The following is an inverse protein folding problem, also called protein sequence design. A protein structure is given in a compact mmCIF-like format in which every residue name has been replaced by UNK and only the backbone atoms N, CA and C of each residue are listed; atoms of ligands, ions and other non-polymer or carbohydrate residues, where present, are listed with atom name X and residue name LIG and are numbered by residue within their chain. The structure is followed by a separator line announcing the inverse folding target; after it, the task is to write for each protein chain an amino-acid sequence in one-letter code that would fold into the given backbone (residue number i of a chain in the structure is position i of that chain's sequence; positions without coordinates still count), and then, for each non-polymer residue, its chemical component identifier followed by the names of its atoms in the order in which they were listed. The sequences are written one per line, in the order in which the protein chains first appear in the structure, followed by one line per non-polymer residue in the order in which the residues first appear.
data_IF_287960939276
#
_entry.id   IF_287960939276
#
_cell.length_a   1.000
_cell.length_b   1.000
_cell.length_c   1.000
_cell.angle_alpha   90.00
_cell.angle_beta   90.00
_cell.angle_gamma   90.00
#
_symmetry.space_group_name_H-M   'P 1'
#
loop_
_entity.id
_entity.type
_entity.pdbx_description
1 polymer ?
#
# COMPACT_ATOMS: atom_id res chain seq x y z
N UNK A 1 -14.48 7.52 26.93
CA UNK A 1 -13.96 7.75 26.76
C UNK A 1 -12.99 9.25 26.78
N UNK A 2 -13.70 10.38 26.82
CA UNK A 2 -13.81 11.60 27.37
C UNK A 2 -13.65 11.91 28.35
N UNK A 3 -14.74 11.56 29.48
CA UNK A 3 -13.81 11.62 30.65
C UNK A 3 -13.40 10.22 31.29
N UNK A 4 -12.38 9.89 30.45
CA UNK A 4 -11.40 9.13 31.02
C UNK A 4 -10.05 9.40 30.76
N UNK A 5 -10.18 10.80 29.64
CA UNK A 5 -8.50 11.41 28.94
C UNK A 5 -8.05 10.76 27.85
N UNK A 6 -8.70 9.29 27.44
CA UNK A 6 -8.54 8.56 26.71
C UNK A 6 -8.52 9.16 25.03
N UNK A 7 -7.54 8.92 24.33
CA UNK A 7 -7.10 9.59 23.21
C UNK A 7 -8.21 8.23 21.85
N UNK A 8 -9.08 8.53 21.39
CA UNK A 8 -9.86 7.42 21.01
C UNK A 8 -8.92 6.91 19.51
N UNK A 9 -8.81 5.82 19.21
CA UNK A 9 -7.97 5.09 17.92
C UNK A 9 -9.00 4.71 17.21
N UNK A 10 -9.88 5.50 16.60
CA UNK A 10 -10.73 5.07 15.85
C UNK A 10 -10.92 5.46 14.50
N UNK A 11 -10.67 4.91 13.54
CA UNK A 11 -10.73 5.43 12.00
C UNK A 11 -11.90 5.91 11.22
N UNK A 12 -11.82 6.83 10.49
CA UNK A 12 -12.87 7.57 9.70
C UNK A 12 -12.83 7.06 8.62
N UNK A 13 -14.06 7.09 8.10
CA UNK A 13 -14.32 6.56 6.68
C UNK A 13 -15.23 7.57 6.28
N UNK A 14 -14.50 8.13 4.92
CA UNK A 14 -14.91 9.20 4.04
C UNK A 14 -15.32 9.04 3.09
N UNK A 15 -14.97 7.52 2.60
CA UNK A 15 -15.49 7.58 0.61
C UNK A 15 -17.29 6.79 0.33
N UNK A 16 -17.86 6.78 1.27
CA UNK A 16 -18.97 5.97 0.90
C UNK A 16 -20.45 5.99 2.20
N UNK A 17 -20.16 5.10 3.49
CA UNK A 17 -20.84 5.61 4.63
C UNK A 17 -20.31 6.45 5.42
N UNK A 18 -20.31 8.03 5.79
CA UNK A 18 -19.37 9.14 6.71
C UNK A 18 -19.55 7.97 7.74
N UNK A 19 -18.75 7.85 8.64
CA UNK A 19 -18.45 8.00 9.97
C UNK A 19 -19.24 9.22 10.61
N UNK A 20 -19.90 8.69 11.76
CA UNK A 20 -20.20 9.37 12.85
C UNK A 20 -18.83 9.96 13.87
N UNK A 21 -17.67 10.09 13.23
CA UNK A 21 -16.63 10.93 13.64
C UNK A 21 -16.96 12.33 13.52
N UNK A 22 -16.55 12.96 14.70
CA UNK A 22 -16.28 14.33 14.86
C UNK A 22 -15.27 14.63 14.64
N UNK A 23 -14.91 16.04 14.09
CA UNK A 23 -13.98 16.35 13.26
C UNK A 23 -12.96 17.19 14.00
N UNK A 24 -13.15 17.54 15.75
CA UNK A 24 -12.22 17.72 16.68
C UNK A 24 -11.55 16.47 16.95
N UNK A 25 -11.65 15.22 16.62
CA UNK A 25 -10.59 13.54 16.86
C UNK A 25 -9.52 13.96 15.76
N UNK A 26 -10.25 14.40 14.37
CA UNK A 26 -8.72 14.36 13.38
C UNK A 26 -8.19 15.15 12.54
N UNK A 27 -8.72 16.29 13.41
CA UNK A 27 -8.08 17.69 13.21
C UNK A 27 -6.30 17.96 13.75
N UNK A 28 -6.16 16.52 14.51
CA UNK A 28 -4.80 16.41 15.45
C UNK A 28 -3.68 15.68 14.46
N UNK A 29 -2.41 16.47 14.50
CA UNK A 29 -1.77 15.84 13.93
C UNK A 29 -1.06 14.43 13.77
N UNK A 30 -1.38 13.89 15.11
CA UNK A 30 -1.43 12.69 15.60
C UNK A 30 -2.42 11.99 15.28
N UNK A 31 -3.44 11.73 15.14
CA UNK A 31 -4.55 11.59 14.26
C UNK A 31 -4.47 10.00 13.45
N UNK A 32 -3.36 11.55 11.92
CA UNK A 32 -2.94 10.94 10.35
C UNK A 32 -1.89 10.60 10.71
N UNK A 33 -0.44 10.47 11.86
CA UNK A 33 -0.15 9.06 11.95
C UNK A 33 -0.08 8.23 12.45
N UNK A 34 -1.13 8.28 13.16
CA UNK A 34 -1.80 6.74 13.84
C UNK A 34 -2.61 5.88 12.47
N UNK A 35 -2.99 6.55 11.97
CA UNK A 35 -4.11 6.29 11.06
C UNK A 35 -2.84 5.52 10.05
N UNK A 36 -2.05 6.11 9.70
CA UNK A 36 -1.00 5.56 8.55
C UNK A 36 -0.21 4.63 9.61
N UNK A 37 0.63 4.79 10.52
CA UNK A 37 0.80 3.43 11.49
C UNK A 37 0.04 2.21 11.63
N UNK A 38 -1.51 2.01 11.71
CA UNK A 38 -2.54 1.03 11.63
C UNK A 38 -2.04 0.74 10.41
N UNK A 39 -2.57 1.47 9.32
CA UNK A 39 -2.39 1.02 7.81
C UNK A 39 -1.54 0.34 7.73
N UNK A 40 -0.22 0.68 7.66
CA UNK A 40 1.42 0.03 7.39
C UNK A 40 1.07 -1.42 8.28
N UNK A 41 0.69 -1.32 9.73
CA UNK A 41 0.94 -2.49 10.38
C UNK A 41 0.15 -3.85 9.67
N UNK A 42 -1.13 -3.37 9.80
CA UNK A 42 -2.49 -4.37 9.12
C UNK A 42 -1.80 -4.63 7.86
N UNK A 43 -1.15 -3.61 7.37
CA UNK A 43 -0.29 -4.27 5.44
C UNK A 43 1.03 -5.52 5.80
N UNK A 44 1.49 -5.48 6.44
CA UNK A 44 2.61 -6.20 7.04
C UNK A 44 2.14 -7.43 7.84
N UNK A 45 1.23 -7.51 8.34
CA UNK A 45 0.32 -8.25 9.24
C UNK A 45 -0.76 -9.26 8.15
N UNK A 46 -1.04 -8.47 6.95
CA UNK A 46 -1.52 -9.16 5.87
C UNK A 46 -0.87 -9.88 4.91
N UNK A 47 0.45 -9.10 4.41
CA UNK A 47 1.12 -9.86 3.63
C UNK A 47 1.90 -11.29 4.15
N UNK A 48 2.25 -10.88 5.63
CA UNK A 48 2.97 -11.85 6.26
C UNK A 48 2.17 -13.31 6.34
N UNK A 49 0.72 -13.48 6.42
CA UNK A 49 -0.62 -14.30 6.56
C UNK A 49 -0.49 -15.24 5.28
N UNK A 50 -0.51 -14.00 4.14
CA UNK A 50 -0.41 -14.17 2.59
C UNK A 50 0.82 -15.24 2.17
N UNK A 51 1.42 -14.34 2.27
CA UNK A 51 2.82 -14.75 1.50
C UNK A 51 3.54 -15.13 2.29
N UNK A 52 3.53 -15.08 3.36
CA UNK A 52 4.45 -15.74 4.49
C UNK A 52 4.57 -16.85 5.16
N UNK A 53 4.83 -17.40 6.45
CA UNK A 53 4.52 -18.33 6.89
C UNK A 53 3.58 -18.36 8.14
N UNK A 54 3.20 -17.08 8.45
CA UNK A 54 1.98 -17.01 9.44
C UNK A 54 0.59 -17.17 9.23
N UNK A 55 0.38 -17.81 8.59
CA UNK A 55 -0.84 -18.30 8.14
C UNK A 55 -1.55 -19.65 9.35
N UNK A 56 -0.38 -20.40 9.36
CA UNK A 56 -0.16 -21.78 10.31
C UNK A 56 1.28 -21.68 10.89
N UNK A 57 1.34 -20.93 11.91
CA UNK A 57 2.66 -21.03 12.54
C UNK A 57 2.64 -22.52 13.43
N UNK A 58 3.95 -23.19 12.83
CA UNK A 58 4.12 -24.59 12.90
C UNK A 58 5.15 -24.40 14.60
N UNK A 59 5.83 -23.39 15.22
CA UNK A 59 7.03 -23.36 15.71
C UNK A 59 5.93 -23.53 17.54
N UNK A 60 6.32 -23.86 18.46
CA UNK A 60 6.24 -24.06 20.02
C UNK A 60 6.96 -22.87 20.63
N UNK A 61 6.43 -22.44 21.74
CA UNK A 61 7.01 -21.25 23.02
C UNK A 61 6.83 -19.84 22.02
N UNK A 62 6.59 -18.88 22.80
CA UNK A 62 6.38 -17.64 22.22
C UNK A 62 7.87 -16.95 21.31
N UNK A 63 8.80 -17.23 21.75
CA UNK A 63 10.28 -16.83 21.18
C UNK A 63 10.65 -17.29 20.11
N UNK A 64 9.98 -18.25 19.83
CA UNK A 64 10.72 -19.01 18.71
C UNK A 64 9.32 -18.76 17.69
N UNK A 65 8.04 -18.13 17.81
CA UNK A 65 6.84 -17.78 17.48
C UNK A 65 7.11 -16.12 17.10
N UNK A 66 7.96 -15.16 18.07
CA UNK A 66 8.31 -13.84 18.08
C UNK A 66 9.62 -13.98 16.97
N UNK A 67 10.57 -14.77 16.99
CA UNK A 67 11.70 -14.69 16.08
C UNK A 67 11.07 -15.12 14.84
N UNK A 68 10.37 -15.93 14.22
CA UNK A 68 9.44 -15.81 13.16
C UNK A 68 9.03 -14.97 12.62
N UNK A 69 7.84 -14.28 13.29
CA UNK A 69 7.48 -13.15 13.43
C UNK A 69 8.68 -12.11 12.73
N UNK A 70 9.88 -11.33 13.49
CA UNK A 70 10.81 -10.90 13.70
C UNK A 70 11.44 -11.11 11.78
N UNK A 71 11.37 -12.56 11.19
CA UNK A 71 12.32 -12.69 10.16
C UNK A 71 10.95 -12.15 8.91
N UNK A 72 9.77 -12.38 9.38
CA UNK A 72 8.88 -11.82 7.83
C UNK A 72 8.68 -10.19 8.14
N UNK A 73 8.99 -9.75 8.84
CA UNK A 73 9.29 -8.11 9.23
C UNK A 73 10.33 -7.95 8.56
N UNK A 74 11.60 -8.17 8.87
CA UNK A 74 12.57 -7.89 7.76
C UNK A 74 12.12 -8.24 6.28
N UNK A 75 11.94 -9.41 5.94
CA UNK A 75 11.45 -9.94 4.51
C UNK A 75 11.02 -9.16 4.01
N UNK A 76 9.39 -8.48 4.45
CA UNK A 76 9.22 -7.05 4.22
C UNK A 76 9.35 -5.52 4.22
N UNK A 77 10.54 -5.78 5.11
CA UNK A 77 11.47 -4.44 4.85
C UNK A 77 12.18 -4.66 3.69
N UNK A 78 12.81 -5.49 3.22
CA UNK A 78 13.64 -5.75 2.21
C UNK A 78 12.52 -5.50 0.86
N UNK A 79 11.73 -5.61 0.85
CA UNK A 79 10.26 -6.14 -0.24
C UNK A 79 10.80 -4.10 -0.64
N UNK A 80 10.02 -3.71 0.82
CA UNK A 80 9.96 -2.05 0.62
C UNK A 80 10.90 -1.21 -0.05
N UNK A 81 12.38 -1.52 0.74
CA UNK A 81 13.47 -0.99 0.00
C UNK A 81 13.69 -1.09 -1.30
N UNK A 82 13.44 -2.26 -2.11
CA UNK A 82 13.26 -2.40 -3.50
C UNK A 82 12.81 -1.22 -4.19
N UNK A 83 11.60 -1.22 -3.65
CA UNK A 83 10.83 -0.47 -4.33
C UNK A 83 11.32 1.21 -4.19
N UNK A 84 11.92 1.64 -3.46
CA UNK A 84 12.75 2.93 -3.33
C UNK A 84 14.12 2.95 -3.87
N UNK A 85 14.44 1.73 -4.26
CA UNK A 85 15.82 2.09 -5.41
C UNK A 85 15.65 2.82 -6.89
N UNK A 86 16.78 3.97 -7.44
CA UNK A 86 16.12 4.93 -8.39
C UNK A 86 15.93 3.61 -9.66
N UNK A 87 16.36 2.51 -9.82
CA UNK A 87 16.48 1.50 -11.46
C UNK A 87 15.24 0.70 -11.20
N UNK A 88 14.72 0.61 -10.34
CA UNK A 88 13.41 0.37 -10.84
C UNK A 88 12.31 1.22 -11.40
N UNK A 89 12.50 2.39 -11.95
CA UNK A 89 11.95 3.32 -12.14
C UNK A 89 11.77 2.31 -14.19
N UNK A 90 12.73 2.20 -14.59
CA UNK A 90 12.16 1.83 -15.90
C UNK A 90 11.01 0.55 -16.04
N UNK A 91 10.68 -0.41 -15.05
CA UNK A 91 9.59 -1.24 -14.91
C UNK A 91 8.17 -0.35 -14.72
N UNK A 92 8.17 0.51 -14.00
CA UNK A 92 7.40 1.27 -14.12
C UNK A 92 6.84 2.29 -15.26
N UNK A 93 8.03 3.02 -15.88
CA UNK A 93 7.78 4.01 -17.12
C UNK A 93 7.36 2.89 -18.07
N UNK A 94 7.41 2.03 -18.28
CA UNK A 94 7.31 1.19 -19.58
C UNK A 94 5.47 0.35 -19.52
N UNK A 95 5.65 -0.21 -18.21
CA UNK A 95 3.41 -0.56 -17.99
C UNK A 95 2.84 0.69 -18.27
N UNK A 96 3.26 1.93 -18.27
CA UNK A 96 2.41 2.95 -18.19
C UNK A 96 2.69 3.60 -19.34
N UNK A 97 3.81 3.03 -20.44
CA UNK A 97 3.99 4.01 -21.66
C UNK A 97 3.05 3.43 -22.63
N UNK A 98 2.87 2.27 -22.86
CA UNK A 98 2.28 0.95 -23.59
C UNK A 98 0.84 1.35 -24.11
N UNK A 99 0.21 2.34 -23.34
CA UNK A 99 -1.39 3.14 -23.28
C UNK A 99 -1.29 4.30 -24.17
N UNK A 100 -0.24 4.64 -24.13
CA UNK A 100 -0.44 6.35 -24.96
C UNK A 100 -0.17 6.38 -26.62
N UNK A 101 -0.57 5.60 -27.50
CA UNK A 101 0.15 5.59 -28.62
C UNK A 101 -1.22 4.93 -29.82
N UNK A 102 -2.41 5.45 -29.76
CA UNK A 102 -3.42 5.19 -30.52
C UNK A 102 -4.48 6.21 -30.56
N UNK A 103 -4.25 7.40 -30.77
CA UNK A 103 -5.19 8.73 -30.98
C UNK A 103 -4.28 9.45 -32.33
N UNK A 104 -4.16 9.77 -33.01
CA UNK A 104 -4.05 10.73 -34.39
C UNK A 104 -3.81 10.32 -35.39
N UNK A 105 -4.94 9.78 -36.35
CA UNK A 105 -4.74 8.82 -37.51
C UNK A 105 -4.64 10.48 -37.87
N UNK A 106 -3.69 10.08 -39.40
CA UNK A 106 -3.07 10.48 -40.38
C UNK A 106 -3.03 9.53 -41.33
N UNK A 107 -4.55 9.51 -42.35
CA UNK A 107 -3.72 8.13 -43.37
C UNK A 107 -2.80 8.74 -44.04
N UNK A 108 -2.18 7.61 -45.17
CA UNK A 108 -0.97 8.23 -45.70
C UNK A 108 -1.87 7.78 -47.20
N UNK A 109 -2.12 8.97 -47.97
CA UNK A 109 -2.50 9.12 -49.39
C UNK A 109 -1.37 8.52 -49.82
N UNK A 110 -1.54 7.27 -50.48
CA UNK A 110 -1.20 6.90 -51.88
C UNK A 110 -1.45 7.74 -53.34
N UNK A 111 -0.86 7.99 -53.55
CA UNK A 111 -0.71 8.81 -54.92
C UNK A 111 -0.16 7.69 -56.03
N UNK A 112 -1.47 7.37 -56.53
CA UNK A 112 -1.00 6.29 -58.22
C UNK A 112 -0.52 7.24 -59.14
N UNK A 113 0.51 7.93 -59.83
CA UNK A 113 1.16 8.44 -61.30
C UNK A 113 0.65 6.83 -62.15
N UNK A 114 -0.22 7.16 -63.21
CA UNK A 114 -0.07 6.58 -64.06
C UNK A 114 0.26 7.52 -65.13
N UNK A 115 1.51 7.19 -66.11
CA UNK A 115 1.82 7.44 -67.24
C UNK A 115 2.94 6.10 -67.49
#
# INVERSE_FOLDING_TARGET
MRAKNITPHVAQNDTNRRSAIDGRTTRHPGYAKSQTCRKMIECIFGWGKQHGTMRKTKLRGTDNVAAHFMLDLIGYNLIRIQKLLPGNSWVRTHKYATIRRSTTGTRPQFHTQMS
#
